data_IF_615911611786
#
_entry.id   IF_615911611786
#
_cell.length_a   1.000
_cell.length_b   1.000
_cell.length_c   1.000
_cell.angle_alpha   90.00
_cell.angle_beta   90.00
_cell.angle_gamma   90.00
#
_symmetry.space_group_name_H-M   'P 1'
#
loop_
_entity.id
_entity.type
_entity.pdbx_description
1 polymer ?
#
# COMPACT_ATOMS: atom_id res chain seq x y z
N UNK A 1 -25.59 -9.56 -1.13
CA UNK A 1 -24.62 -8.75 -0.85
C UNK A 1 -24.20 -8.72 0.51
N UNK A 2 -23.28 -9.51 1.28
CA UNK A 2 -22.96 -10.11 2.65
C UNK A 2 -22.49 -9.13 3.06
N UNK A 3 -23.10 -8.15 3.74
CA UNK A 3 -22.31 -7.25 4.96
C UNK A 3 -21.51 -7.88 6.07
N UNK A 4 -21.61 -8.97 5.98
CA UNK A 4 -20.41 -10.04 7.29
C UNK A 4 -19.35 -10.37 6.13
N UNK A 5 -19.34 -10.61 5.44
CA UNK A 5 -17.90 -10.90 4.55
C UNK A 5 -17.17 -9.98 4.49
N UNK A 6 -17.77 -8.50 3.97
CA UNK A 6 -17.01 -6.96 4.21
C UNK A 6 -16.15 -6.72 5.10
N UNK A 7 -16.78 -6.93 6.35
CA UNK A 7 -16.16 -6.50 7.72
C UNK A 7 -15.03 -7.50 7.92
N UNK A 8 -15.14 -9.24 7.89
CA UNK A 8 -14.49 -9.98 7.64
C UNK A 8 -12.89 -9.27 6.62
N UNK A 9 -13.00 -9.17 5.38
CA UNK A 9 -12.50 -8.95 4.58
C UNK A 9 -11.27 -7.68 5.08
N UNK A 10 -12.02 -6.22 5.52
CA UNK A 10 -11.06 -5.26 6.26
C UNK A 10 -10.52 -5.98 7.40
N UNK A 11 -10.89 -6.51 8.34
CA UNK A 11 -10.30 -7.35 9.27
C UNK A 11 -8.82 -7.65 9.13
N UNK A 12 -9.14 -8.78 7.47
CA UNK A 12 -7.83 -9.42 7.57
C UNK A 12 -6.99 -8.68 6.97
N UNK A 13 -7.31 -7.40 6.04
CA UNK A 13 -6.68 -6.13 5.41
C UNK A 13 -6.10 -5.52 6.58
N UNK A 14 -6.34 -5.06 7.76
CA UNK A 14 -5.90 -4.67 8.96
C UNK A 14 -5.11 -5.36 9.30
N UNK A 15 -5.04 -6.66 10.06
CA UNK A 15 -3.85 -7.62 9.87
C UNK A 15 -2.82 -7.40 9.42
N UNK A 16 -3.16 -7.95 7.96
CA UNK A 16 -2.05 -7.99 7.13
C UNK A 16 -1.21 -6.47 6.56
N UNK A 17 -1.80 -5.54 7.02
CA UNK A 17 -1.13 -4.53 6.53
C UNK A 17 -0.02 -3.79 7.82
N UNK A 18 -0.12 -4.63 8.69
CA UNK A 18 0.95 -4.43 9.64
C UNK A 18 2.23 -5.42 9.41
N UNK A 19 3.29 -4.29 8.80
CA UNK A 19 4.59 -4.82 8.15
C UNK A 19 5.86 -4.03 9.15
N UNK A 20 6.77 -4.92 9.09
CA UNK A 20 8.38 -4.60 9.61
C UNK A 20 9.04 -3.21 9.59
N UNK A 21 8.51 -3.16 8.49
CA UNK A 21 9.20 -1.23 8.01
C UNK A 21 7.63 -0.27 8.18
N UNK A 22 8.86 0.77 8.83
CA UNK A 22 7.83 1.64 9.40
C UNK A 22 7.48 2.61 8.45
N UNK A 23 7.92 2.95 7.15
CA UNK A 23 7.23 3.73 6.09
C UNK A 23 6.50 3.12 5.66
N UNK A 24 6.18 2.14 5.72
CA UNK A 24 5.37 0.92 4.93
C UNK A 24 3.82 0.68 6.00
N UNK A 25 4.20 0.72 7.10
CA UNK A 25 3.03 0.88 8.24
C UNK A 25 2.77 1.53 8.14
N UNK A 26 3.29 2.93 8.74
CA UNK A 26 2.49 4.62 8.25
C UNK A 26 1.71 4.64 7.53
N UNK A 27 1.92 4.25 6.24
CA UNK A 27 1.70 4.45 5.39
C UNK A 27 -0.04 3.55 5.15
N UNK A 28 0.31 2.62 4.98
CA UNK A 28 -0.92 1.49 5.26
C UNK A 28 -1.85 1.85 6.61
N UNK A 29 -1.57 1.88 7.69
CA UNK A 29 -2.45 2.79 8.66
C UNK A 29 -3.32 4.15 8.55
N UNK A 30 -2.87 4.99 7.43
CA UNK A 30 -3.15 6.04 6.91
C UNK A 30 -4.03 5.93 6.09
N UNK A 31 -3.84 4.29 5.19
CA UNK A 31 -4.97 4.42 3.98
C UNK A 31 -6.47 3.75 4.72
N UNK A 32 -5.92 2.83 5.98
CA UNK A 32 -7.02 1.80 6.55
C UNK A 32 -7.86 3.19 7.03
N UNK A 33 -7.46 4.09 8.02
CA UNK A 33 -8.13 4.96 8.66
C UNK A 33 -8.94 5.64 7.14
N UNK A 34 -9.06 6.22 6.34
CA UNK A 34 -9.22 6.81 5.79
C UNK A 34 -10.16 6.47 4.22
N UNK A 35 -9.48 5.55 3.75
CA UNK A 35 -9.72 4.38 2.75
C UNK A 35 -10.65 3.32 2.42
N UNK A 36 -10.02 2.43 3.48
CA UNK A 36 -10.70 0.75 3.88
C UNK A 36 -12.16 0.40 4.00
N UNK A 37 -12.65 1.69 4.48
CA UNK A 37 -14.00 1.94 4.51
C UNK A 37 -15.21 1.61 3.15
N UNK A 38 -14.16 2.31 2.27
CA UNK A 38 -14.81 2.51 0.53
C UNK A 38 -14.45 1.39 -0.29
N UNK A 39 -13.75 0.82 0.20
CA UNK A 39 -13.39 -0.52 -0.83
C UNK A 39 -14.27 -1.37 -0.66
N UNK A 40 -15.26 -1.98 -1.92
CA UNK A 40 -15.88 -3.10 -2.59
C UNK A 40 -14.92 -4.40 -2.05
N UNK A 41 -15.65 -5.77 -2.12
CA UNK A 41 -15.01 -6.72 -1.76
C UNK A 41 -14.32 -7.22 -3.32
N UNK A 42 -14.12 -7.14 -3.70
CA UNK A 42 -13.21 -7.28 -5.00
C UNK A 42 -12.15 -6.40 -4.78
N UNK A 43 -12.03 -5.11 -4.72
CA UNK A 43 -10.76 -4.49 -3.93
C UNK A 43 -10.18 -4.88 -2.86
N UNK A 44 -11.03 -5.59 -1.96
CA UNK A 44 -10.65 -5.80 -0.68
C UNK A 44 -9.99 -7.31 -0.79
N UNK A 45 -10.42 -8.02 -1.62
CA UNK A 45 -9.54 -9.41 -2.02
C UNK A 45 -8.48 -8.96 -2.61
N UNK A 46 -8.23 -8.44 -3.71
CA UNK A 46 -7.03 -7.82 -4.39
C UNK A 46 -5.83 -6.73 -3.42
N UNK A 47 -6.42 -6.26 -2.51
CA UNK A 47 -5.55 -5.99 -1.63
C UNK A 47 -4.99 -6.40 -0.82
N UNK A 48 -6.06 -7.67 -0.60
CA UNK A 48 -5.34 -9.05 0.40
C UNK A 48 -3.91 -9.62 -0.59
N UNK A 49 -4.27 -9.65 -1.67
CA UNK A 49 -3.51 -10.11 -2.60
C UNK A 49 -2.21 -9.44 -3.00
N UNK A 50 -2.19 -7.97 -2.90
CA UNK A 50 -1.15 -7.50 -3.16
C UNK A 50 -0.54 -7.30 -1.27
N UNK A 51 -0.94 -7.05 -0.21
CA UNK A 51 -0.26 -7.20 0.85
C UNK A 51 0.38 -9.04 0.76
N UNK A 52 0.20 -9.63 -0.20
CA UNK A 52 1.10 -11.06 0.21
C UNK A 52 2.37 -10.78 -0.13
N UNK A 53 2.73 -9.80 -1.41
CA UNK A 53 4.37 -9.39 -1.54
C UNK A 53 4.84 -8.69 -0.68
N UNK A 54 6.49 -9.42 -0.72
CA UNK A 54 7.48 -9.00 -0.18
C UNK A 54 7.60 -7.24 0.12
N UNK A 55 7.91 -6.61 1.68
CA UNK A 55 8.04 -5.25 2.04
C UNK A 55 8.72 -4.34 0.75
N UNK A 56 9.89 -4.83 0.81
CA UNK A 56 10.79 -4.07 -0.17
C UNK A 56 10.16 -3.90 -1.42
N UNK A 57 9.65 -4.75 -2.19
CA UNK A 57 9.17 -4.77 -3.83
C UNK A 57 7.67 -3.73 -3.72
N UNK A 58 6.90 -4.21 -2.10
CA UNK A 58 5.99 -3.37 -2.37
C UNK A 58 5.91 -1.75 -2.20
N UNK A 59 6.84 -1.76 -1.07
CA UNK A 59 7.09 0.11 -1.07
C UNK A 59 7.37 0.74 -2.25
N UNK A 60 8.71 -0.19 -3.15
CA UNK A 60 9.55 0.31 -4.38
C UNK A 60 8.09 0.75 -5.43
N UNK A 61 7.31 -0.30 -5.49
CA UNK A 61 5.80 -0.02 -6.08
C UNK A 61 5.23 1.18 -5.59
N UNK A 62 4.64 1.55 -4.41
CA UNK A 62 4.39 2.63 -3.88
C UNK A 62 4.80 3.90 -4.12
N UNK A 63 6.36 3.67 -3.93
CA UNK A 63 6.69 5.11 -4.44
C UNK A 63 7.75 4.79 -5.67
N UNK A 64 6.95 4.17 -6.80
CA UNK A 64 7.38 4.48 -8.20
C UNK A 64 9.02 3.93 -8.39
N UNK A 65 9.23 3.53 -7.76
CA UNK A 65 10.82 3.00 -7.75
C UNK A 65 10.61 1.66 -8.90
N UNK A 66 9.48 1.01 -8.40
CA UNK A 66 9.22 -0.36 -9.35
C UNK A 66 7.61 -0.04 -9.90
N UNK A 67 7.47 -1.20 -11.42
CA UNK A 67 6.75 -0.74 -12.16
C UNK A 67 5.78 -1.74 -11.47
N UNK A 68 4.58 -1.93 -11.73
CA UNK A 68 3.48 -2.73 -11.23
C UNK A 68 3.12 -3.68 -12.58
N UNK A 69 3.64 -5.28 -12.77
CA UNK A 69 3.67 -6.21 -13.68
C UNK A 69 1.94 -6.58 -13.04
N UNK A 70 0.78 -6.38 -12.22
CA UNK A 70 0.29 -7.31 -12.37
C UNK A 70 -0.83 -5.99 -12.35
N UNK A 71 -1.63 -6.55 -13.53
CA UNK A 71 -2.51 -5.25 -14.12
C UNK A 71 -3.97 -4.89 -12.99
N UNK A 72 -4.63 -5.70 -12.16
CA UNK A 72 -5.29 -5.53 -11.29
C UNK A 72 -4.61 -5.47 -9.84
N UNK A 73 -3.95 -4.74 -9.71
CA UNK A 73 -3.28 -4.25 -9.06
C UNK A 73 -2.96 -2.56 -9.10
N UNK A 74 -2.68 -2.37 -10.65
CA UNK A 74 -2.38 -1.05 -10.74
C UNK A 74 -3.70 0.15 -10.02
N UNK A 75 -4.84 0.02 -10.30
CA UNK A 75 -5.71 0.64 -9.97
C UNK A 75 -5.41 0.71 -8.34
N UNK A 76 -5.82 -0.18 -7.45
CA UNK A 76 -5.31 -0.10 -5.92
C UNK A 76 -3.61 0.74 -5.66
N UNK A 77 -2.36 0.49 -6.32
CA UNK A 77 -1.67 0.95 -6.07
C UNK A 77 -1.58 2.69 -6.36
N UNK A 78 -2.47 3.04 -7.65
CA UNK A 78 -2.80 4.70 -8.04
C UNK A 78 -3.35 5.10 -6.66
N UNK A 79 -4.68 4.22 -6.52
CA UNK A 79 -5.45 4.30 -5.12
C UNK A 79 -4.50 5.19 -3.80
N UNK A 80 -3.47 4.40 -3.61
CA UNK A 80 -2.79 4.07 -2.39
C UNK A 80 -1.87 4.96 -2.52
N UNK A 81 -1.09 5.37 -3.73
CA UNK A 81 -0.43 6.56 -4.24
C UNK A 81 -1.01 8.00 -3.76
N UNK A 82 -2.51 8.08 -4.12
CA UNK A 82 -3.26 9.45 -3.99
C UNK A 82 -3.39 9.37 -2.23
N UNK A 83 -3.64 8.50 -1.47
CA UNK A 83 -3.45 8.72 -0.11
C UNK A 83 -2.11 8.86 0.65
N UNK A 84 -1.62 8.70 -0.07
CA UNK A 84 0.13 9.33 0.47
C UNK A 84 -0.12 10.36 0.55
N UNK A 85 0.69 11.47 1.69
CA UNK A 85 1.20 12.79 1.76
C UNK A 85 2.31 12.53 0.89
N UNK A 86 2.25 13.61 0.62
CA UNK A 86 3.65 14.00 -0.64
C UNK A 86 4.78 13.68 -0.11
N UNK A 87 5.49 12.13 -0.29
CA UNK A 87 6.93 11.95 0.34
C UNK A 87 8.05 12.56 -0.58
N UNK A 88 8.26 14.23 -1.62
CA UNK A 88 9.13 14.02 -1.84
C UNK A 88 10.12 14.73 -1.16
N UNK A 89 9.93 14.70 0.33
CA UNK A 89 10.91 15.64 1.11
C UNK A 89 12.48 14.46 1.45
N UNK A 90 12.49 13.18 1.36
CA UNK A 90 13.26 12.27 2.10
C UNK A 90 14.33 12.01 1.75
N UNK A 91 13.83 11.84 -0.14
CA UNK A 91 15.15 11.31 -0.92
C UNK A 91 16.33 12.23 -1.63
N UNK A 92 16.60 13.46 -0.94
CA UNK A 92 17.42 14.50 -0.86
C UNK A 92 18.45 14.03 -0.09
N UNK A 93 19.34 12.82 -0.32
CA UNK A 93 20.28 12.19 0.89
C UNK A 93 20.75 11.18 0.17
N UNK A 94 20.39 10.18 -0.81
CA UNK A 94 21.39 8.79 -0.83
C UNK A 94 22.27 8.97 -2.59
N UNK A 95 21.74 9.98 -2.90
CA UNK A 95 22.78 10.36 -4.35
C UNK A 95 23.78 11.38 -4.08
N UNK A 96 23.65 11.85 -2.86
CA UNK A 96 25.23 12.76 -2.52
C UNK A 96 26.47 12.04 -2.49
N UNK A 97 26.58 10.60 -2.36
CA UNK A 97 27.72 9.97 -1.93
C UNK A 97 28.11 9.17 -3.04
N UNK A 98 27.90 9.62 -3.54
CA UNK A 98 28.82 8.53 -4.94
C UNK A 98 29.47 9.87 -5.68
N UNK A 99 30.02 10.29 -5.51
CA UNK A 99 31.29 11.89 -6.47
C UNK A 99 31.82 12.77 -5.70
N UNK A 100 33.01 11.24 -3.99
CA UNK A 100 34.05 11.89 -3.86
C UNK A 100 35.22 11.13 -4.80
#
# INVERSE_FOLDING_TARGET
MNMETLAALQAKVRWRARRGLLELDLFFQRFIDQGLARLDEESLQTLLELLESDDHELWAMLNGKAQCSVERWQPLIALLRRSAPDTSQETVLLEKEKQV
#
